data_IF_375751935820
#
_entry.id   IF_375751935820
#
_cell.length_a   1.000
_cell.length_b   1.000
_cell.length_c   1.000
_cell.angle_alpha   90.00
_cell.angle_beta   90.00
_cell.angle_gamma   90.00
#
_symmetry.space_group_name_H-M   'P 1'
#
loop_
_entity.id
_entity.type
_entity.pdbx_description
1 polymer ?
#
# COMPACT_ATOMS: atom_id res chain seq x y z
N UNK A 1 5.57 33.97 -41.45
CA UNK A 1 5.87 33.39 -40.09
C UNK A 1 5.79 31.88 -39.36
N UNK A 2 6.24 30.79 -39.86
CA UNK A 2 5.53 29.59 -39.68
C UNK A 2 6.55 29.03 -38.45
N UNK A 3 5.35 28.54 -37.50
CA UNK A 3 6.02 28.18 -36.20
C UNK A 3 6.35 26.58 -36.72
N UNK A 4 7.54 26.19 -37.15
CA UNK A 4 7.69 24.66 -36.50
C UNK A 4 7.45 23.52 -35.53
N UNK A 5 6.45 23.15 -35.03
CA UNK A 5 6.15 22.25 -34.13
C UNK A 5 7.80 21.48 -33.77
N UNK A 6 8.42 21.15 -32.53
CA UNK A 6 9.21 20.13 -32.05
C UNK A 6 9.29 18.53 -32.27
N UNK A 7 9.25 18.18 -32.97
CA UNK A 7 10.11 16.50 -32.37
C UNK A 7 9.94 15.98 -31.37
N UNK A 8 9.64 16.41 -30.17
CA UNK A 8 9.45 15.97 -28.78
C UNK A 8 8.92 14.50 -28.73
N UNK A 9 7.53 14.10 -29.37
CA UNK A 9 6.99 13.11 -29.33
C UNK A 9 7.56 11.77 -30.20
N UNK A 10 8.56 11.83 -31.46
CA UNK A 10 9.02 11.24 -32.13
C UNK A 10 10.35 10.19 -31.46
N UNK A 11 11.28 11.95 -30.49
CA UNK A 11 11.91 11.46 -29.71
C UNK A 11 11.81 10.57 -28.40
N UNK A 12 10.82 10.76 -27.88
CA UNK A 12 10.16 9.84 -26.75
C UNK A 12 9.91 8.33 -27.34
N UNK A 13 8.88 8.44 -28.48
CA UNK A 13 8.79 6.72 -28.89
C UNK A 13 10.17 6.05 -29.58
N UNK A 14 11.35 6.66 -29.67
CA UNK A 14 12.37 6.54 -29.71
C UNK A 14 13.04 6.11 -28.42
N UNK A 15 13.41 6.89 -27.73
CA UNK A 15 14.06 6.77 -26.64
C UNK A 15 13.25 5.18 -25.85
N UNK A 16 12.04 4.76 -26.08
CA UNK A 16 11.28 3.72 -25.71
C UNK A 16 11.69 2.56 -26.27
N UNK A 17 11.91 2.97 -27.21
CA UNK A 17 12.59 1.74 -28.63
C UNK A 17 13.63 1.12 -28.03
N UNK A 18 14.48 2.29 -28.25
CA UNK A 18 15.93 1.72 -27.30
C UNK A 18 16.28 1.38 -25.78
N UNK A 19 15.21 1.86 -24.92
CA UNK A 19 15.09 1.44 -24.16
C UNK A 19 14.38 -0.27 -23.49
N UNK A 20 13.43 -0.48 -24.80
CA UNK A 20 12.87 -2.12 -24.56
C UNK A 20 14.13 -2.85 -25.28
N UNK A 21 14.64 -2.43 -26.35
CA UNK A 21 15.80 -3.23 -26.85
C UNK A 21 16.76 -3.20 -25.97
N UNK A 22 17.41 -2.36 -25.56
CA UNK A 22 18.80 -2.79 -24.51
C UNK A 22 18.00 -3.26 -23.23
N UNK A 23 17.05 -3.38 -22.86
CA UNK A 23 16.80 -3.99 -21.68
C UNK A 23 16.19 -5.41 -21.88
N UNK A 24 16.41 -5.88 -23.47
CA UNK A 24 16.29 -7.50 -24.07
C UNK A 24 17.52 -7.80 -24.43
N UNK A 25 18.64 -6.89 -24.28
CA UNK A 25 19.94 -7.40 -24.53
C UNK A 25 20.76 -7.24 -23.28
N UNK A 26 20.49 -6.92 -22.21
CA UNK A 26 21.22 -6.80 -20.69
C UNK A 26 20.65 -8.32 -20.37
N UNK A 27 19.15 -8.48 -20.69
CA UNK A 27 18.84 -9.77 -20.07
C UNK A 27 19.27 -11.27 -20.70
N UNK A 28 19.50 -11.24 -22.10
CA UNK A 28 20.28 -11.77 -23.14
C UNK A 28 21.71 -12.01 -22.87
N UNK A 29 22.53 -11.49 -22.49
CA UNK A 29 23.58 -11.31 -21.76
C UNK A 29 24.00 -11.67 -20.30
N UNK A 30 22.99 -11.57 -19.70
CA UNK A 30 22.70 -12.34 -18.30
C UNK A 30 22.44 -13.40 -18.07
N UNK A 31 21.74 -14.10 -19.16
CA UNK A 31 21.55 -15.40 -19.36
C UNK A 31 23.07 -16.23 -19.86
N UNK A 32 23.82 -15.32 -20.12
CA UNK A 32 25.13 -16.10 -21.00
C UNK A 32 26.31 -16.18 -19.75
N UNK A 33 26.04 -15.38 -18.51
CA UNK A 33 26.61 -15.73 -17.20
C UNK A 33 26.85 -16.62 -16.71
N UNK A 34 27.51 -17.29 -15.95
CA UNK A 34 27.24 -18.61 -15.23
C UNK A 34 26.76 -17.96 -13.61
N UNK A 35 26.62 -19.15 -13.36
CA UNK A 35 25.35 -18.75 -11.82
C UNK A 35 26.61 -17.94 -10.97
N UNK A 36 27.80 -17.93 -11.09
CA UNK A 36 29.02 -17.60 -10.15
C UNK A 36 29.77 -15.90 -10.13
N UNK A 37 29.04 -16.01 -11.66
CA UNK A 37 29.68 -14.75 -12.40
C UNK A 37 28.29 -13.81 -12.22
N UNK A 38 27.07 -13.95 -11.77
CA UNK A 38 25.56 -13.34 -12.62
C UNK A 38 25.93 -12.65 -11.07
N UNK A 39 25.34 -10.94 -10.97
CA UNK A 39 24.99 -9.89 -10.13
C UNK A 39 23.46 -10.68 -9.64
N UNK A 40 23.29 -10.91 -8.38
CA UNK A 40 22.36 -11.55 -7.36
C UNK A 40 21.07 -10.27 -7.53
N UNK A 41 20.13 -10.05 -7.75
CA UNK A 41 18.90 -9.29 -8.32
C UNK A 41 17.84 -9.16 -7.11
N UNK A 42 17.83 -11.06 -6.70
CA UNK A 42 16.07 -10.64 -6.19
C UNK A 42 16.96 -11.04 -4.84
N UNK A 43 15.71 -10.51 -3.28
CA UNK A 43 15.95 -11.10 -2.47
C UNK A 43 16.05 -12.67 -1.81
N UNK A 44 15.93 -13.14 -2.76
CA UNK A 44 16.06 -14.58 -2.49
C UNK A 44 17.48 -15.14 -3.02
N UNK A 45 18.35 -14.43 -4.16
CA UNK A 45 19.28 -14.67 -4.65
C UNK A 45 20.22 -13.94 -3.61
N UNK A 46 20.27 -13.60 -3.04
CA UNK A 46 20.99 -12.13 -1.96
C UNK A 46 21.10 -13.06 -0.62
N UNK A 47 20.01 -13.42 -0.40
CA UNK A 47 19.58 -14.23 1.24
C UNK A 47 18.84 -15.86 1.12
N UNK A 48 19.69 -16.85 0.41
CA UNK A 48 18.89 -17.51 0.22
C UNK A 48 18.63 -18.84 1.64
N UNK A 49 17.25 -18.88 1.37
CA UNK A 49 16.42 -19.44 2.84
C UNK A 49 15.65 -18.43 3.69
N UNK A 50 15.44 -17.13 2.56
CA UNK A 50 14.60 -15.78 3.46
C UNK A 50 13.44 -16.41 3.08
N UNK A 51 12.18 -16.22 4.29
CA UNK A 51 11.29 -16.54 4.09
C UNK A 51 10.20 -15.26 4.54
N UNK A 52 9.09 -14.67 3.16
CA UNK A 52 8.75 -13.30 3.05
C UNK A 52 8.11 -13.32 4.28
N UNK A 53 8.08 -12.16 5.36
CA UNK A 53 7.02 -12.14 6.40
C UNK A 53 5.61 -12.20 5.60
N UNK A 54 4.81 -13.17 6.52
CA UNK A 54 3.23 -12.78 6.02
C UNK A 54 3.08 -11.27 5.97
N UNK A 55 1.75 -11.52 4.56
CA UNK A 55 1.56 -9.48 5.06
C UNK A 55 0.24 -9.47 5.92
N UNK A 56 -0.11 -8.50 6.74
CA UNK A 56 -0.55 -8.30 8.14
C UNK A 56 -1.71 -7.88 7.50
N UNK A 57 -2.84 -8.07 7.36
CA UNK A 57 -4.65 -7.86 6.97
C UNK A 57 -4.64 -7.34 8.08
N UNK A 58 -5.16 -5.76 7.97
CA UNK A 58 -5.60 -4.79 9.04
C UNK A 58 -7.27 -5.12 8.67
N UNK A 59 -7.56 -5.38 9.61
CA UNK A 59 -9.20 -5.49 9.28
C UNK A 59 -9.49 -4.30 10.25
N UNK A 60 -10.53 -3.64 8.73
CA UNK A 60 -11.22 -2.08 9.27
C UNK A 60 -12.36 -2.61 9.74
N UNK A 61 -12.48 -2.35 10.81
CA UNK A 61 -14.05 -2.27 11.51
C UNK A 61 -15.07 -1.23 10.55
N UNK A 62 -16.24 -1.92 10.18
CA UNK A 62 -16.99 -1.23 9.31
C UNK A 62 -17.66 -0.04 10.33
N UNK A 63 -17.73 0.95 10.43
CA UNK A 63 -18.10 1.94 11.05
C UNK A 63 -19.48 2.27 10.69
N UNK A 64 -20.66 2.22 11.30
CA UNK A 64 -21.50 3.10 11.30
C UNK A 64 -21.25 4.85 10.56
N UNK A 65 -21.29 4.94 9.83
CA UNK A 65 -20.90 6.42 9.09
C UNK A 65 -20.82 7.37 10.04
N UNK A 66 -22.21 7.39 11.00
CA UNK A 66 -22.09 8.83 11.87
C UNK A 66 -21.88 8.24 13.27
N UNK A 67 -20.97 6.95 13.72
CA UNK A 67 -20.73 6.68 15.01
C UNK A 67 -19.41 7.37 15.37
N UNK A 68 -18.60 7.99 16.34
CA UNK A 68 -17.80 8.34 16.72
C UNK A 68 -16.48 7.18 17.08
N UNK A 69 -15.73 7.18 16.74
CA UNK A 69 -14.40 6.39 16.12
C UNK A 69 -14.29 5.53 17.64
N UNK A 70 -14.19 6.70 19.01
CA UNK A 70 -13.50 6.22 19.87
C UNK A 70 -14.62 5.26 21.43
N UNK A 71 -15.82 5.79 20.63
CA UNK A 71 -16.80 5.40 21.71
C UNK A 71 -17.74 4.57 21.13
N UNK A 72 -17.96 4.79 19.88
CA UNK A 72 -19.13 4.06 18.81
C UNK A 72 -20.50 4.96 19.28
N UNK A 73 -20.72 5.86 20.11
CA UNK A 73 -21.99 6.64 20.33
C UNK A 73 -22.17 7.32 19.19
N UNK A 74 -23.78 7.77 18.52
CA UNK A 74 -23.73 8.48 17.23
C UNK A 74 -23.91 10.01 18.10
N UNK A 75 -24.22 10.55 18.78
CA UNK A 75 -23.82 11.65 19.90
C UNK A 75 -22.75 11.92 20.15
N UNK A 76 -21.20 11.71 20.36
CA UNK A 76 -20.24 11.70 20.23
C UNK A 76 -19.61 13.39 19.81
N UNK A 77 -19.54 14.76 21.04
CA UNK A 77 -19.04 15.75 20.20
C UNK A 77 -17.38 15.94 20.27
N UNK A 78 -16.73 14.34 20.74
CA UNK A 78 -15.34 14.25 20.73
C UNK A 78 -14.73 14.59 22.25
N UNK A 79 -15.86 15.54 22.99
CA UNK A 79 -15.22 16.23 24.39
C UNK A 79 -15.74 15.12 25.40
N UNK A 80 -16.85 14.42 25.06
CA UNK A 80 -17.54 13.39 26.13
C UNK A 80 -17.52 12.16 26.03
N UNK A 81 -16.34 12.21 24.91
CA UNK A 81 -15.74 10.56 25.00
C UNK A 81 -15.24 10.40 25.82
N UNK A 82 -15.35 9.09 26.65
CA UNK A 82 -14.85 8.34 28.33
C UNK A 82 -13.30 8.14 27.27
N UNK A 83 -12.60 8.79 28.72
CA UNK A 83 -10.98 8.28 28.39
C UNK A 83 -10.82 7.03 28.07
N UNK A 84 -10.08 6.45 26.98
CA UNK A 84 -9.94 4.82 26.40
C UNK A 84 -9.44 4.23 27.83
N UNK A 85 -10.71 3.63 28.12
CA UNK A 85 -10.37 3.22 28.82
C UNK A 85 -11.24 1.66 29.69
N UNK A 86 -12.41 1.97 29.10
CA UNK A 86 -13.69 1.28 29.82
C UNK A 86 -14.41 0.69 28.40
N UNK A 87 -13.55 -0.20 27.40
CA UNK A 87 -14.20 -0.56 26.46
C UNK A 87 -14.48 -2.16 27.30
N UNK A 88 -15.51 -2.28 27.71
CA UNK A 88 -16.36 -3.80 28.37
C UNK A 88 -17.50 -3.53 29.53
N UNK A 89 -18.68 -3.64 29.10
CA UNK A 89 -19.42 -4.29 29.48
C UNK A 89 -20.63 -4.26 28.94
N UNK A 90 -21.24 -5.42 28.26
CA UNK A 90 -22.09 -5.61 27.47
C UNK A 90 -23.10 -5.72 28.48
N UNK A 91 -24.23 -5.02 28.57
CA UNK A 91 -25.87 -5.42 29.40
C UNK A 91 -25.91 -5.56 30.63
N UNK A 92 -27.02 -4.78 31.06
CA UNK A 92 -28.29 -5.03 32.17
C UNK A 92 -28.92 -3.96 32.78
N UNK A 93 -30.17 -3.98 32.67
CA UNK A 93 -31.11 -3.29 34.05
C UNK A 93 -30.83 -1.66 33.77
N UNK A 94 -32.31 -1.79 32.98
CA UNK A 94 -33.76 -0.60 33.55
C UNK A 94 -33.70 0.15 34.81
N UNK A 95 -33.96 1.22 34.10
CA UNK A 95 -34.95 2.36 35.11
C UNK A 95 -35.44 3.30 34.47
N UNK A 96 -36.76 3.53 34.09
CA UNK A 96 -37.09 4.61 34.09
C UNK A 96 -36.98 5.68 35.39
N UNK A 97 -36.98 6.89 35.11
CA UNK A 97 -37.89 7.87 35.56
C UNK A 97 -37.93 9.25 35.33
N UNK A 98 -39.46 9.52 35.38
CA UNK A 98 -40.76 10.46 34.72
C UNK A 98 -39.75 11.39 35.94
N UNK A 99 -39.84 13.03 35.50
CA UNK A 99 -40.26 13.97 35.54
C UNK A 99 -40.50 15.05 35.06
#
# INVERSE_FOLDING_TARGET
MTTTLPTHTTDIEANEALGRLLARIARQEDTRLSAGRRARRTLQEMAPGYERQPVLLLHRPSMADDACPLCGRWSCQGSDCPPNGTAGARGTGRAQDVR
#
